data_IF_596211916034
#
_entry.id   IF_596211916034
#
_cell.length_a   1.000
_cell.length_b   1.000
_cell.length_c   1.000
_cell.angle_alpha   90.00
_cell.angle_beta   90.00
_cell.angle_gamma   90.00
#
_symmetry.space_group_name_H-M   'P 1'
#
loop_
_entity.id
_entity.type
_entity.pdbx_description
1 polymer ?
#
# COMPACT_ATOMS: atom_id res chain seq x y z
N UNK A 1 15.49 -19.47 40.47
CA UNK A 1 14.49 -19.09 39.10
C UNK A 1 13.21 -19.65 39.90
N UNK A 2 12.11 -18.89 39.29
CA UNK A 2 10.38 -18.85 39.91
C UNK A 2 10.18 -20.06 38.36
N UNK A 3 9.41 -21.00 38.82
CA UNK A 3 8.71 -22.42 37.84
C UNK A 3 7.23 -21.85 37.42
N UNK A 4 7.26 -22.05 36.62
CA UNK A 4 5.64 -21.47 35.84
C UNK A 4 5.12 -22.12 35.15
N UNK A 5 3.69 -22.44 34.89
CA UNK A 5 2.84 -23.19 33.98
C UNK A 5 3.20 -22.37 32.40
N UNK A 6 3.47 -22.78 31.19
CA UNK A 6 4.11 -22.15 30.09
C UNK A 6 3.05 -22.77 29.05
N UNK A 7 2.39 -22.09 28.27
CA UNK A 7 1.76 -22.30 27.50
C UNK A 7 2.40 -21.64 26.05
N UNK A 8 2.81 -23.28 25.06
CA UNK A 8 3.14 -22.24 24.01
C UNK A 8 2.16 -22.50 23.13
N UNK A 9 1.89 -21.50 21.74
CA UNK A 9 1.15 -21.62 20.83
C UNK A 9 1.33 -21.70 19.71
N UNK A 10 0.72 -22.34 18.87
CA UNK A 10 1.70 -22.53 17.14
C UNK A 10 1.82 -21.88 16.09
N UNK A 11 1.95 -20.60 16.57
CA UNK A 11 2.58 -19.57 15.92
C UNK A 11 3.89 -19.13 17.10
N UNK A 12 4.43 -20.30 17.70
CA UNK A 12 5.37 -20.14 18.75
C UNK A 12 5.78 -19.02 19.80
N UNK A 13 4.79 -18.48 19.87
CA UNK A 13 4.56 -17.45 21.21
C UNK A 13 3.95 -18.37 22.40
N UNK A 14 4.65 -17.37 23.40
CA UNK A 14 4.78 -17.91 24.69
C UNK A 14 3.80 -16.93 25.50
N UNK A 15 3.09 -17.74 26.60
CA UNK A 15 2.04 -16.94 27.21
C UNK A 15 2.51 -18.19 29.02
N UNK A 16 3.23 -16.89 29.92
CA UNK A 16 3.45 -17.95 30.96
C UNK A 16 2.12 -17.65 31.91
N UNK A 17 1.89 -19.07 32.60
CA UNK A 17 0.93 -18.73 33.59
C UNK A 17 0.99 -18.89 35.13
N UNK A 18 0.64 -19.77 35.48
CA UNK A 18 0.04 -19.83 37.10
C UNK A 18 1.80 -19.87 37.92
N UNK A 19 2.03 -19.25 38.55
CA UNK A 19 3.74 -19.74 39.56
C UNK A 19 2.73 -20.82 40.62
N UNK A 20 3.91 -21.86 39.99
CA UNK A 20 4.12 -23.28 40.59
C UNK A 20 4.90 -23.08 41.87
N UNK A 21 5.92 -22.30 41.44
CA UNK A 21 7.26 -22.37 42.65
C UNK A 21 7.93 -21.18 42.78
N UNK A 22 8.05 -20.34 43.90
CA UNK A 22 8.77 -19.13 44.02
C UNK A 22 9.94 -19.68 44.07
N UNK A 23 11.23 -19.26 43.81
CA UNK A 23 12.67 -19.14 44.61
C UNK A 23 12.51 -18.32 45.35
N UNK A 24 13.86 -18.48 45.96
CA UNK A 24 14.04 -17.05 47.53
C UNK A 24 13.86 -16.25 47.20
N UNK A 25 14.67 -15.45 46.00
CA UNK A 25 14.28 -14.02 45.63
C UNK A 25 13.22 -13.06 45.55
N UNK A 26 12.18 -14.20 44.94
CA UNK A 26 10.41 -13.85 44.60
C UNK A 26 9.65 -14.15 46.21
N UNK A 27 10.34 -15.20 46.83
CA UNK A 27 9.67 -15.05 48.12
C UNK A 27 9.86 -13.86 49.60
N UNK A 28 11.60 -13.69 49.48
CA UNK A 28 12.31 -12.07 49.83
C UNK A 28 11.70 -11.03 49.60
N UNK A 29 11.54 -10.75 48.33
CA UNK A 29 10.49 -9.45 47.61
C UNK A 29 9.40 -9.96 48.32
N UNK A 30 8.82 -10.77 48.19
CA UNK A 30 7.29 -10.53 48.68
C UNK A 30 6.87 -10.70 50.45
N UNK A 31 7.51 -11.10 50.59
CA UNK A 31 8.10 -10.48 52.69
C UNK A 31 8.53 -8.87 52.25
N UNK A 32 9.01 -8.18 51.34
CA UNK A 32 9.33 -6.95 51.93
C UNK A 32 11.05 -6.86 52.35
N UNK A 33 11.49 -7.62 52.23
CA UNK A 33 13.34 -7.77 51.94
C UNK A 33 13.63 -7.31 51.07
N UNK A 34 12.97 -7.69 49.79
CA UNK A 34 13.73 -7.46 48.57
C UNK A 34 13.47 -6.43 47.76
N UNK A 35 13.83 -5.37 47.15
CA UNK A 35 12.90 -4.14 46.65
C UNK A 35 12.41 -4.68 45.14
N UNK A 36 12.97 -6.04 44.84
CA UNK A 36 13.13 -6.27 42.57
C UNK A 36 12.51 -7.94 43.19
N UNK A 37 11.20 -7.88 42.78
CA UNK A 37 11.07 -9.56 41.98
C UNK A 37 12.47 -10.33 41.32
N UNK A 38 12.00 -11.53 41.31
CA UNK A 38 12.61 -12.66 40.40
C UNK A 38 12.17 -12.25 38.50
N UNK A 39 12.75 -12.18 37.83
CA UNK A 39 12.57 -11.69 36.58
C UNK A 39 12.69 -13.29 35.62
N UNK A 40 13.55 -14.19 36.51
CA UNK A 40 13.91 -15.37 35.79
C UNK A 40 12.74 -16.23 35.88
N UNK A 41 12.09 -17.15 35.20
CA UNK A 41 11.17 -17.82 34.64
C UNK A 41 11.64 -19.03 34.23
N UNK A 42 10.81 -20.26 34.55
CA UNK A 42 11.48 -21.69 33.87
C UNK A 42 10.06 -22.25 34.06
N UNK A 43 9.54 -23.18 32.82
CA UNK A 43 8.65 -24.02 32.24
C UNK A 43 8.55 -25.06 33.57
N UNK A 44 7.27 -25.30 33.95
CA UNK A 44 6.83 -26.40 35.01
C UNK A 44 6.26 -27.05 33.88
N UNK A 45 7.16 -28.75 33.58
CA UNK A 45 7.06 -28.94 32.75
C UNK A 45 5.32 -29.67 32.66
N UNK A 46 5.20 -30.40 33.82
CA UNK A 46 4.13 -31.09 33.71
C UNK A 46 2.52 -30.55 33.60
N UNK A 47 2.66 -29.05 34.23
CA UNK A 47 1.76 -27.80 33.44
C UNK A 47 1.91 -27.02 32.56
N UNK A 48 2.58 -27.15 31.55
CA UNK A 48 3.25 -26.53 30.31
C UNK A 48 2.92 -27.25 29.39
N UNK A 49 2.09 -26.76 28.32
CA UNK A 49 1.14 -27.47 27.27
C UNK A 49 1.55 -26.43 25.86
N UNK A 50 1.59 -27.45 24.86
CA UNK A 50 1.56 -27.01 23.25
C UNK A 50 -0.36 -26.80 22.42
N UNK A 51 -0.50 -25.92 22.32
CA UNK A 51 -1.68 -25.69 22.12
C UNK A 51 -1.70 -25.39 20.25
N UNK A 52 -2.67 -26.16 19.33
CA UNK A 52 -3.01 -25.96 18.28
C UNK A 52 -3.57 -24.83 17.54
N UNK A 53 -3.40 -23.43 18.62
CA UNK A 53 -4.34 -22.46 18.25
C UNK A 53 -3.03 -21.20 18.16
N UNK A 54 -3.40 -20.12 16.86
CA UNK A 54 -2.69 -18.97 17.71
C UNK A 54 -3.00 -18.21 18.92
N UNK A 55 -1.96 -17.43 19.28
CA UNK A 55 -2.03 -16.40 20.15
C UNK A 55 -3.33 -14.90 19.39
N UNK A 56 -3.85 -14.62 20.62
CA UNK A 56 -4.77 -13.27 20.60
C UNK A 56 -4.43 -12.46 19.44
N UNK A 57 -3.19 -11.98 20.31
CA UNK A 57 -2.42 -11.43 19.12
C UNK A 57 -2.29 -11.76 17.74
N UNK A 58 -1.82 -12.65 17.39
CA UNK A 58 -1.44 -13.21 15.61
C UNK A 58 -2.77 -13.35 15.56
N UNK A 59 -3.96 -13.29 15.71
CA UNK A 59 -5.36 -13.80 15.27
C UNK A 59 -5.73 -12.43 14.96
N UNK A 60 -5.77 -11.17 15.84
CA UNK A 60 -6.28 -9.82 15.47
C UNK A 60 -5.25 -9.44 14.60
N UNK A 61 -3.57 -9.63 14.15
CA UNK A 61 -2.97 -9.14 13.16
C UNK A 61 -3.42 -10.05 11.94
N UNK A 62 -3.71 -10.97 11.82
CA UNK A 62 -4.52 -12.03 10.63
C UNK A 62 -5.70 -10.79 10.26
N UNK A 63 -6.59 -10.72 11.06
CA UNK A 63 -8.16 -10.14 10.85
C UNK A 63 -7.88 -8.56 10.34
N UNK A 64 -6.83 -8.30 10.71
CA UNK A 64 -6.18 -6.94 9.97
C UNK A 64 -6.07 -7.14 8.75
N UNK A 65 -5.29 -7.70 8.54
CA UNK A 65 -4.27 -8.31 7.27
C UNK A 65 -5.39 -8.57 6.17
N UNK A 66 -6.16 -9.53 6.32
CA UNK A 66 -7.38 -10.15 6.06
C UNK A 66 -8.19 -8.98 5.10
N UNK A 67 -8.67 -7.96 6.19
CA UNK A 67 -9.47 -6.66 5.80
C UNK A 67 -8.34 -5.52 4.88
N UNK A 68 -7.27 -5.68 5.03
CA UNK A 68 -6.53 -4.67 4.34
C UNK A 68 -6.31 -4.93 2.81
N UNK A 69 -6.09 -6.61 2.60
CA UNK A 69 -6.33 -7.28 1.30
C UNK A 69 -7.67 -7.16 0.83
N UNK A 70 -8.46 -7.30 1.35
CA UNK A 70 -9.98 -7.08 0.76
C UNK A 70 -9.95 -5.39 0.04
N UNK A 71 -9.35 -4.38 1.35
CA UNK A 71 -9.64 -2.95 0.47
C UNK A 71 -8.38 -2.70 -0.59
N UNK A 72 -7.70 -3.51 -0.77
CA UNK A 72 -6.73 -3.58 -1.85
C UNK A 72 -7.24 -4.19 -3.07
N UNK A 73 -7.69 -5.08 -3.00
CA UNK A 73 -8.52 -6.06 -3.98
C UNK A 73 -9.78 -5.26 -4.42
N UNK A 74 -10.38 -4.89 -3.89
CA UNK A 74 -11.84 -3.91 -3.93
C UNK A 74 -10.89 -2.55 -4.91
N UNK A 75 -9.92 -2.11 -4.71
CA UNK A 75 -9.41 -0.61 -5.80
C UNK A 75 -8.76 -1.54 -6.43
N UNK A 76 -7.98 -2.39 -6.40
CA UNK A 76 -7.74 -3.09 -8.17
C UNK A 76 -9.13 -3.30 -8.94
N UNK A 77 -9.81 -3.87 -8.57
CA UNK A 77 -11.17 -3.98 -9.38
C UNK A 77 -11.87 -2.93 -9.75
N UNK A 78 -11.89 -1.79 -8.96
CA UNK A 78 -12.47 -0.47 -9.31
C UNK A 78 -11.92 -0.03 -10.18
N UNK A 79 -10.29 0.08 -10.30
CA UNK A 79 -9.34 0.82 -10.94
C UNK A 79 -9.55 0.05 -12.75
N UNK A 80 -9.46 -1.67 -12.82
CA UNK A 80 -9.94 -2.34 -13.74
C UNK A 80 -11.03 -1.86 -14.40
N UNK A 81 -12.10 -1.90 -13.78
CA UNK A 81 -13.88 -1.16 -14.48
C UNK A 81 -13.33 0.00 -15.14
N UNK A 82 -12.62 0.94 -14.29
CA UNK A 82 -12.10 2.43 -15.00
C UNK A 82 -10.98 2.20 -16.25
N UNK A 83 -10.54 1.80 -16.16
CA UNK A 83 -9.80 1.61 -17.52
C UNK A 83 -10.25 0.79 -18.69
N UNK A 84 -11.35 -0.07 -18.79
CA UNK A 84 -12.09 -0.94 -19.29
C UNK A 84 -13.04 -0.31 -19.95
N UNK A 85 -13.55 1.11 -19.21
CA UNK A 85 -14.58 2.04 -19.03
C UNK A 85 -14.28 3.21 -20.16
N UNK A 86 -12.34 3.65 -19.79
CA UNK A 86 -11.28 4.40 -20.59
C UNK A 86 -11.74 4.11 -21.99
N UNK A 87 -11.13 2.63 -22.50
CA UNK A 87 -10.92 1.01 -23.21
C UNK A 87 -11.99 1.76 -24.37
N UNK A 88 -13.35 1.78 -23.90
CA UNK A 88 -14.83 1.93 -24.61
C UNK A 88 -14.63 3.69 -25.04
N UNK A 89 -14.88 4.48 -24.28
CA UNK A 89 -14.72 5.33 -24.85
C UNK A 89 -13.82 6.07 -25.44
N UNK A 90 -12.30 6.06 -25.57
CA UNK A 90 -11.75 6.08 -26.74
C UNK A 90 -12.46 5.31 -28.18
N UNK A 91 -12.53 4.19 -28.13
CA UNK A 91 -12.60 3.22 -29.19
C UNK A 91 -14.28 4.36 -29.66
N UNK A 92 -15.41 4.38 -29.11
CA UNK A 92 -16.72 5.33 -29.46
C UNK A 92 -16.20 7.00 -30.17
N UNK A 93 -14.65 7.52 -29.48
CA UNK A 93 -14.69 8.68 -29.87
C UNK A 93 -13.68 8.73 -31.14
N UNK A 94 -12.46 7.51 -31.02
CA UNK A 94 -12.31 7.45 -32.50
C UNK A 94 -12.86 6.97 -33.47
N UNK A 95 -14.26 6.05 -33.30
CA UNK A 95 -15.15 6.07 -34.72
C UNK A 95 -15.74 7.53 -34.77
N UNK A 96 -16.11 8.21 -33.96
CA UNK A 96 -16.68 9.38 -34.38
C UNK A 96 -15.65 9.93 -35.04
N UNK A 97 -14.80 10.78 -34.82
CA UNK A 97 -13.83 11.27 -35.97
C UNK A 97 -13.65 10.30 -36.69
N UNK A 98 -13.45 9.19 -37.10
CA UNK A 98 -13.40 9.05 -38.71
C UNK A 98 -14.38 8.82 -39.42
N UNK A 99 -16.04 8.58 -38.70
CA UNK A 99 -16.82 9.32 -39.48
C UNK A 99 -16.86 10.59 -39.70
N UNK A 100 -16.94 11.61 -39.01
CA UNK A 100 -16.53 12.87 -39.49
C UNK A 100 -15.16 13.39 -40.60
N UNK A 101 -14.21 12.45 -40.86
CA UNK A 101 -13.33 13.08 -41.37
C UNK A 101 -13.67 12.03 -42.68
N UNK A 102 -14.24 11.50 -42.74
CA UNK A 102 -15.38 10.65 -44.36
C UNK A 102 -16.32 11.74 -44.73
N UNK A 103 -16.84 11.94 -43.76
CA UNK A 103 -17.95 12.95 -44.19
C UNK A 103 -17.44 14.73 -45.26
N UNK A 104 -16.07 14.93 -44.35
CA UNK A 104 -15.64 15.87 -44.52
C UNK A 104 -14.96 16.18 -46.19
N UNK A 105 -14.56 14.25 -46.61
CA UNK A 105 -13.67 14.17 -47.71
C UNK A 105 -15.10 14.48 -48.80
N UNK A 106 -16.30 13.55 -48.32
CA UNK A 106 -17.12 13.71 -49.51
C UNK A 106 -17.68 14.92 -49.66
N UNK A 107 -17.52 16.21 -48.94
CA UNK A 107 -18.08 17.31 -49.45
C UNK A 107 -16.86 17.90 -50.21
N UNK A 108 -15.92 17.68 -50.07
CA UNK A 108 -14.27 18.60 -50.93
C UNK A 108 -14.46 18.17 -52.53
N UNK A 109 -15.35 16.81 -52.87
CA UNK A 109 -15.16 16.37 -53.80
C UNK A 109 -16.60 17.46 -54.81
N UNK A 110 -16.98 17.81 -54.59
CA UNK A 110 -18.45 19.15 -55.41
C UNK A 110 -18.24 20.29 -56.02
N UNK A 111 -16.36 20.87 -55.81
CA UNK A 111 -16.15 22.01 -56.19
C UNK A 111 -15.05 21.69 -57.23
N UNK A 112 -15.61 21.49 -58.33
CA UNK A 112 -14.53 21.33 -59.14
C UNK A 112 -15.60 22.12 -60.99
N UNK A 113 -15.81 23.27 -60.82
CA UNK A 113 -15.96 24.14 -61.86
C UNK A 113 -15.45 25.31 -61.43
N UNK A 114 -14.29 25.68 -62.25
CA UNK A 114 -14.13 27.69 -61.95
C UNK A 114 -12.45 27.23 -62.59
N UNK A 115 -12.72 27.98 -63.74
CA UNK A 115 -11.79 28.28 -64.23
C UNK A 115 -10.93 29.53 -64.15
N UNK A 116 -9.74 29.39 -63.96
CA UNK A 116 -8.67 30.59 -64.64
C UNK A 116 -7.96 31.21 -63.53
N UNK A 117 -6.25 30.60 -63.86
CA UNK A 117 -4.89 31.80 -63.96
C UNK A 117 -4.74 32.73 -62.93
N UNK A 118 -3.45 32.45 -62.85
CA UNK A 118 -2.41 33.80 -62.21
C UNK A 118 -1.41 33.56 -61.24
N UNK A 119 -0.68 33.73 -61.90
CA UNK A 119 1.04 34.23 -61.01
C UNK A 119 1.46 33.88 -60.15
N UNK A 120 3.01 33.46 -59.75
CA UNK A 120 3.51 32.66 -58.92
C UNK A 120 4.69 33.92 -58.21
N UNK A 121 5.24 33.73 -56.75
CA UNK A 121 6.72 33.93 -56.77
C UNK A 121 7.17 33.54 -55.30
N UNK A 122 8.44 32.72 -55.46
CA UNK A 122 9.69 32.75 -54.74
C UNK A 122 9.33 32.51 -53.12
N UNK A 123 10.34 31.69 -52.77
CA UNK A 123 11.17 31.15 -51.73
C UNK A 123 11.45 32.04 -51.17
N UNK A 124 11.46 31.54 -49.17
CA UNK A 124 12.60 31.89 -48.33
C UNK A 124 12.72 30.97 -47.11
N UNK A 125 13.96 30.56 -46.56
CA UNK A 125 13.94 29.29 -45.58
C UNK A 125 14.12 30.72 -44.31
N UNK A 126 13.85 29.46 -43.45
CA UNK A 126 14.80 29.19 -41.86
C UNK A 126 13.84 28.27 -41.52
N UNK A 127 15.34 27.60 -40.87
CA UNK A 127 15.43 26.98 -39.42
C UNK A 127 15.31 27.46 -38.41
N UNK A 128 14.63 27.25 -37.19
CA UNK A 128 15.11 27.55 -35.92
C UNK A 128 15.01 26.41 -34.69
N UNK A 129 15.39 25.67 -34.22
CA UNK A 129 15.46 24.89 -32.74
C UNK A 129 15.23 25.80 -31.83
N UNK A 130 14.35 25.88 -30.87
CA UNK A 130 14.87 25.89 -28.89
C UNK A 130 14.14 25.26 -28.46
N UNK A 131 14.81 24.08 -27.84
CA UNK A 131 14.41 23.75 -26.32
C UNK A 131 13.55 24.40 -25.16
N UNK A 132 12.85 23.34 -24.34
CA UNK A 132 12.32 23.63 -23.28
C UNK A 132 13.06 22.62 -22.48
N UNK A 133 13.83 22.21 -21.71
CA UNK A 133 14.02 21.18 -20.92
C UNK A 133 13.20 21.57 -19.30
N UNK A 134 12.17 20.99 -18.80
CA UNK A 134 11.68 21.32 -17.42
C UNK A 134 11.76 19.94 -16.50
N UNK A 135 12.64 20.12 -15.73
CA UNK A 135 13.58 19.74 -14.67
C UNK A 135 12.73 19.73 -13.56
N UNK A 136 11.32 18.84 -13.38
CA UNK A 136 10.49 19.00 -12.04
C UNK A 136 10.86 18.12 -10.78
N UNK A 137 12.06 18.18 -10.05
CA UNK A 137 12.64 17.55 -8.97
C UNK A 137 11.67 18.17 -8.00
N UNK A 138 10.97 17.72 -7.37
CA UNK A 138 10.34 17.68 -5.96
C UNK A 138 10.58 16.66 -4.50
N UNK A 139 12.12 17.05 -4.08
CA UNK A 139 12.18 16.33 -2.58
C UNK A 139 11.36 17.15 -2.34
N UNK A 140 10.76 16.54 -1.19
CA UNK A 140 10.42 17.98 0.33
C UNK A 140 10.02 16.70 1.44
N UNK A 141 11.02 16.40 2.24
CA UNK A 141 11.55 15.81 3.42
C UNK A 141 10.29 16.62 4.01
N UNK A 142 9.39 15.41 4.65
CA UNK A 142 8.69 16.08 6.30
C UNK A 142 9.55 15.37 7.41
N UNK A 143 10.42 15.90 7.74
CA UNK A 143 11.01 15.58 9.28
C UNK A 143 9.97 15.44 10.14
N UNK A 144 9.72 14.39 10.91
CA UNK A 144 8.75 14.62 12.11
C UNK A 144 9.57 14.05 13.30
N UNK A 145 9.16 15.15 13.92
CA UNK A 145 10.13 16.16 15.15
C UNK A 145 9.76 14.99 16.10
N UNK A 146 10.51 14.19 16.88
CA UNK A 146 10.28 13.94 18.55
C UNK A 146 9.63 14.84 19.49
N UNK A 147 8.51 14.80 20.23
CA UNK A 147 8.51 14.75 21.11
C UNK A 147 7.83 13.65 22.52
N UNK A 148 8.79 13.71 23.00
CA UNK A 148 9.01 13.15 24.79
C UNK A 148 7.77 13.99 25.45
N UNK A 149 6.80 13.59 26.27
CA UNK A 149 6.22 13.90 27.20
C UNK A 149 5.89 12.95 28.16
N UNK A 150 6.71 13.01 29.30
CA UNK A 150 6.31 12.34 31.04
C UNK A 150 5.74 13.24 31.69
N UNK A 151 4.60 12.54 32.21
CA UNK A 151 3.95 12.81 33.11
C UNK A 151 3.18 11.51 34.21
#
# INVERSE_FOLDING_TARGET
>A
MCVYGRVVFQCAHERWGICVKRCQTAKDFHDGKLNHDCVMKKPHVPTSRRVQTDCNKCTTMNGKLVRARKSIDDVKQKLKRIEERKIRERKIDNRKTEKSNIEKRDSNETDSSGFGTGLGSITEESEDEDKSTNDGTSQSGSQVSKTSRSA
#
